data_IF_394572064484
#
_entry.id   IF_394572064484
#
_cell.length_a   1.000
_cell.length_b   1.000
_cell.length_c   1.000
_cell.angle_alpha   90.00
_cell.angle_beta   90.00
_cell.angle_gamma   90.00
#
_symmetry.space_group_name_H-M   'P 1'
#
loop_
_entity.id
_entity.type
_entity.pdbx_description
1 polymer ?
#
# COMPACT_ATOMS: atom_id res chain seq x y z
N UNK A 1 -1.43 16.05 -3.61
CA UNK A 1 -0.17 14.90 -4.53
C UNK A 1 -0.52 14.26 -4.92
N UNK A 2 0.18 14.12 -6.31
CA UNK A 2 -0.48 13.06 -7.43
C UNK A 2 0.16 11.56 -7.31
N UNK A 3 -0.45 10.67 -7.41
CA UNK A 3 0.63 9.02 -7.20
C UNK A 3 0.57 9.14 -8.77
N UNK A 4 2.00 8.30 -8.59
CA UNK A 4 2.22 7.76 -10.26
C UNK A 4 2.73 6.62 -9.98
N UNK A 5 1.69 5.78 -10.83
CA UNK A 5 2.42 3.95 -10.97
C UNK A 5 3.85 3.78 -11.31
N UNK A 6 4.74 3.33 -10.50
CA UNK A 6 5.95 3.09 -11.43
C UNK A 6 5.92 1.23 -10.86
N UNK A 7 5.05 0.31 -10.87
CA UNK A 7 5.37 -1.05 -10.91
C UNK A 7 5.95 -1.34 -12.48
N UNK A 8 5.87 -0.91 -13.74
CA UNK A 8 6.59 -1.22 -14.35
C UNK A 8 8.17 -0.84 -14.28
N UNK A 9 9.03 0.06 -13.36
CA UNK A 9 10.25 -0.07 -13.01
C UNK A 9 10.46 -1.14 -11.79
N UNK A 10 9.56 -1.39 -11.02
CA UNK A 10 9.53 -2.10 -9.68
C UNK A 10 9.88 -3.54 -10.47
N UNK A 11 10.09 -4.03 -11.26
CA UNK A 11 10.13 -5.36 -11.96
C UNK A 11 10.30 -6.38 -11.09
N UNK A 12 11.69 -6.74 -10.43
CA UNK A 12 11.96 -7.69 -9.47
C UNK A 12 11.49 -7.65 -8.04
N UNK A 13 11.02 -6.64 -7.38
CA UNK A 13 10.44 -6.64 -6.54
C UNK A 13 9.48 -7.38 -6.47
N UNK A 14 8.45 -6.58 -7.71
CA UNK A 14 6.83 -7.62 -7.89
C UNK A 14 7.19 -8.78 -7.95
N UNK A 15 8.13 -9.23 -9.02
CA UNK A 15 8.40 -10.77 -8.71
C UNK A 15 8.59 -11.42 -8.02
N UNK A 16 9.47 -10.20 -7.15
CA UNK A 16 9.60 -11.24 -5.52
C UNK A 16 8.65 -11.32 -5.16
N UNK A 17 7.91 -10.43 -4.75
CA UNK A 17 6.90 -10.42 -3.87
C UNK A 17 5.70 -11.60 -4.23
N UNK A 18 5.47 -11.53 -5.18
CA UNK A 18 4.72 -12.30 -5.95
C UNK A 18 5.02 -14.13 -6.29
N UNK A 19 6.12 -13.84 -5.93
CA UNK A 19 6.75 -15.66 -6.07
C UNK A 19 6.63 -15.97 -4.33
N UNK A 20 7.14 -15.33 -3.57
CA UNK A 20 7.50 -15.55 -1.88
C UNK A 20 6.76 -15.13 -1.04
N UNK A 21 5.58 -14.68 -1.41
CA UNK A 21 4.31 -14.18 -0.71
C UNK A 21 3.20 -14.83 -1.11
N UNK A 22 2.31 -14.44 0.04
CA UNK A 22 0.72 -15.06 -0.63
C UNK A 22 0.04 -13.73 -1.40
N UNK A 23 0.18 -12.61 -2.03
CA UNK A 23 0.09 -11.66 -2.57
C UNK A 23 0.05 -12.55 -3.97
N UNK A 24 -1.62 -11.88 -4.50
CA UNK A 24 -2.30 -11.69 -5.94
C UNK A 24 -2.05 -10.81 -6.65
N UNK A 25 -1.49 -9.74 -6.43
CA UNK A 25 -1.43 -8.75 -7.37
C UNK A 25 -0.12 -7.94 -6.07
N UNK A 26 0.90 -7.08 -7.06
CA UNK A 26 1.77 -6.09 -6.49
C UNK A 26 1.90 -4.98 -6.99
N UNK A 27 1.12 -3.89 -7.19
CA UNK A 27 1.91 -2.87 -7.42
C UNK A 27 2.73 -1.54 -6.45
N UNK A 28 3.48 -0.70 -7.18
CA UNK A 28 3.95 0.36 -6.53
C UNK A 28 3.89 1.50 -7.33
N UNK A 29 3.83 2.62 -6.18
CA UNK A 29 3.51 4.17 -6.79
C UNK A 29 4.53 4.79 -5.84
N UNK A 30 5.11 6.08 -6.43
CA UNK A 30 5.66 7.34 -6.07
C UNK A 30 4.52 8.23 -6.04
N UNK A 31 4.44 8.92 -4.38
CA UNK A 31 4.27 10.10 -3.70
C UNK A 31 5.15 11.43 -3.76
N UNK A 32 5.99 11.70 -4.62
CA UNK A 32 7.10 12.43 -4.36
C UNK A 32 8.36 11.39 -4.24
N UNK A 33 8.70 12.29 -2.89
CA UNK A 33 10.10 11.65 -2.43
C UNK A 33 9.68 9.73 -1.57
N UNK A 34 8.01 10.03 -1.62
CA UNK A 34 7.82 8.83 -1.07
C UNK A 34 7.09 7.59 -1.45
N UNK A 35 7.42 6.79 -0.95
CA UNK A 35 7.49 5.05 -1.88
C UNK A 35 6.21 4.73 -1.29
N UNK A 36 5.36 4.26 -2.07
CA UNK A 36 4.10 3.09 -1.99
C UNK A 36 4.24 1.78 -2.45
N UNK A 37 4.11 1.15 -1.77
CA UNK A 37 3.94 -0.65 -2.26
C UNK A 37 2.51 -0.98 -1.86
N UNK A 38 1.61 -1.09 -2.66
CA UNK A 38 0.36 -1.49 -2.73
C UNK A 38 0.45 -3.35 -2.91
N UNK A 39 0.10 -4.16 -1.91
CA UNK A 39 -0.57 -5.52 -2.29
C UNK A 39 -1.78 -6.16 -1.92
N UNK A 40 -2.16 -7.24 -2.88
CA UNK A 40 -3.51 -7.86 -2.79
C UNK A 40 -3.32 -9.36 -2.33
N UNK A 41 -3.95 -9.99 -1.56
CA UNK A 41 -3.28 -11.40 -0.74
C UNK A 41 -4.95 -11.43 -0.78
N UNK A 42 -5.58 -13.03 -0.53
CA UNK A 42 -7.12 -13.53 -0.39
C UNK A 42 -7.81 -12.95 0.98
N UNK A 43 -7.11 -12.41 1.70
CA UNK A 43 -7.92 -12.24 3.25
C UNK A 43 -7.32 -10.99 3.66
N UNK A 44 -6.83 -9.86 3.04
CA UNK A 44 -5.73 -8.65 3.41
C UNK A 44 -5.46 -8.07 2.04
N UNK A 45 -5.79 -6.47 2.01
CA UNK A 45 -4.68 -5.76 1.37
C UNK A 45 -3.54 -5.45 1.96
N UNK A 46 -2.60 -5.19 1.75
CA UNK A 46 -1.71 -4.25 2.59
C UNK A 46 -0.88 -2.82 1.87
N UNK A 47 -0.71 -1.68 2.54
CA UNK A 47 0.10 -0.75 2.04
C UNK A 47 0.84 -0.18 2.82
N UNK A 48 2.11 -0.29 2.22
CA UNK A 48 3.23 0.03 3.12
C UNK A 48 3.47 1.74 1.99
N UNK A 49 4.05 2.39 3.27
CA UNK A 49 4.05 3.75 2.77
C UNK A 49 5.50 3.78 3.64
N UNK A 50 6.92 4.30 2.80
CA UNK A 50 7.89 4.51 3.36
C UNK A 50 8.26 5.90 2.84
N UNK A 51 9.51 6.32 3.29
CA UNK A 51 10.44 7.86 3.20
C UNK A 51 11.87 7.72 3.37
N UNK A 52 12.51 7.66 2.41
CA UNK A 52 14.07 7.49 3.54
C UNK A 52 14.46 8.54 3.88
N UNK A 53 14.13 9.57 3.45
CA UNK A 53 14.49 11.02 3.86
C UNK A 53 14.10 11.56 4.99
N UNK A 54 12.92 11.20 5.25
CA UNK A 54 11.72 12.08 6.40
C UNK A 54 11.17 11.34 6.95
N UNK A 55 10.60 11.36 7.67
CA UNK A 55 9.22 11.29 8.51
C UNK A 55 7.78 11.28 7.41
N UNK A 56 6.89 10.32 7.61
CA UNK A 56 6.12 10.70 6.22
C UNK A 56 4.56 11.90 7.06
N UNK A 57 4.32 12.48 6.10
CA UNK A 57 3.06 13.74 6.93
C UNK A 57 1.83 13.26 7.01
N UNK A 58 1.01 13.46 8.25
CA UNK A 58 -0.04 12.96 8.34
C UNK A 58 -1.02 13.14 6.86
N UNK A 59 -0.82 14.45 6.78
CA UNK A 59 -1.70 14.50 5.26
C UNK A 59 -1.17 14.16 4.00
N UNK A 60 -0.09 13.40 3.97
CA UNK A 60 0.61 12.64 3.08
C UNK A 60 -0.02 11.10 2.96
N UNK A 61 -0.31 10.65 4.31
CA UNK A 61 -0.81 9.68 5.11
C UNK A 61 -2.17 9.25 4.64
N UNK A 62 -3.06 10.32 4.79
CA UNK A 62 -4.39 10.10 4.34
C UNK A 62 -5.01 10.72 2.87
N UNK A 63 -3.94 11.08 2.26
CA UNK A 63 -4.13 11.54 0.82
C UNK A 63 -4.24 10.16 0.12
N UNK A 64 -2.91 9.47 0.46
CA UNK A 64 -2.79 7.96 -0.28
C UNK A 64 -3.47 6.93 0.34
N UNK A 65 -4.00 6.88 1.13
CA UNK A 65 -4.91 5.97 2.02
C UNK A 65 -6.08 5.89 1.57
N UNK A 66 -6.80 7.36 1.41
CA UNK A 66 -8.57 7.89 0.18
C UNK A 66 -7.79 7.43 -1.16
N UNK A 67 -6.86 7.54 -1.50
CA UNK A 67 -6.80 6.71 -3.04
C UNK A 67 -6.69 5.74 -3.23
N UNK A 68 -6.38 4.66 -2.38
CA UNK A 68 -6.04 3.47 -2.51
C UNK A 68 -7.85 3.02 -1.90
N UNK A 69 -8.15 3.64 -0.73
CA UNK A 69 -10.03 2.93 -0.62
C UNK A 69 -10.49 3.07 -1.62
N UNK A 70 -10.57 4.47 -2.12
CA UNK A 70 -11.79 4.85 -3.70
C UNK A 70 -11.41 4.11 -4.63
N UNK A 71 -10.18 3.90 -4.95
CA UNK A 71 -10.00 3.70 -6.58
C UNK A 71 -9.40 1.87 -6.56
N UNK A 72 -9.33 0.95 -5.21
CA UNK A 72 -8.30 -0.18 -5.39
C UNK A 72 -8.50 -1.39 -4.33
N UNK A 73 -8.95 -0.86 -3.17
CA UNK A 73 -9.84 -1.64 -2.47
C UNK A 73 -11.21 -2.02 -2.86
N UNK A 74 -11.66 -3.04 -2.94
CA UNK A 74 -13.22 -3.81 -2.90
C UNK A 74 -13.44 -3.68 -1.87
N UNK A 75 -14.67 -2.52 -1.38
CA UNK A 75 -15.36 -2.35 0.04
C UNK A 75 -16.61 -3.25 0.01
N UNK A 76 -16.52 -4.35 -0.92
CA UNK A 76 -17.69 -5.00 -0.75
C UNK A 76 -16.92 -6.18 0.49
N UNK A 77 -15.74 -6.50 0.03
CA UNK A 77 -15.05 -7.94 0.54
C UNK A 77 -14.29 -7.13 1.86
N UNK A 78 -13.62 -5.76 1.60
CA UNK A 78 -12.85 -5.08 3.04
C UNK A 78 -13.53 -4.91 4.16
N UNK A 79 -13.13 -5.16 5.05
CA UNK A 79 -13.47 -5.09 6.29
C UNK A 79 -12.69 -3.77 7.12
N UNK A 80 -13.40 -2.30 6.51
CA UNK A 80 -12.97 -1.21 6.76
C UNK A 80 -13.28 -0.87 8.76
N UNK A 81 -13.87 -1.58 9.23
CA UNK A 81 -13.78 -1.67 10.65
C UNK A 81 -12.61 -2.29 11.12
N UNK A 82 -11.90 -3.44 10.73
CA UNK A 82 -10.75 -3.83 11.14
C UNK A 82 -9.28 -3.52 10.91
N UNK A 83 -9.26 -1.91 10.07
CA UNK A 83 -8.09 -1.78 9.79
C UNK A 83 -6.89 -1.35 10.44
N UNK A 84 -5.78 -1.94 10.58
CA UNK A 84 -4.91 -1.86 11.12
C UNK A 84 -3.95 -0.64 10.63
N UNK A 85 -3.09 0.30 11.63
CA UNK A 85 -2.14 1.18 11.12
C UNK A 85 -1.22 1.07 11.79
N UNK A 86 0.42 0.97 11.46
CA UNK A 86 1.77 0.45 12.17
C UNK A 86 2.59 1.74 11.86
N UNK A 87 2.77 2.83 13.04
CA UNK A 87 3.59 3.79 12.10
C UNK A 87 5.14 3.43 12.84
N UNK A 88 5.76 3.68 12.58
CA UNK A 88 6.97 4.11 12.89
C UNK A 88 8.15 5.06 12.15
N UNK A 89 9.19 5.23 12.50
CA UNK A 89 10.21 6.95 12.27
C UNK A 89 9.53 6.62 10.38
N UNK A 90 9.95 5.69 9.60
CA UNK A 90 10.11 6.27 7.99
C UNK A 90 9.18 5.32 7.48
N UNK A 91 8.52 4.51 8.28
CA UNK A 91 7.35 3.73 7.33
C UNK A 91 6.86 3.56 8.33
N UNK A 92 4.97 3.67 7.25
CA UNK A 92 3.49 3.19 7.75
C UNK A 92 3.52 2.10 7.18
N UNK A 93 2.64 1.43 7.84
CA UNK A 93 1.59 0.11 7.42
C UNK A 93 0.13 0.21 7.42
N UNK A 94 -0.43 -0.30 6.71
CA UNK A 94 -1.63 0.09 7.15
C UNK A 94 -2.30 -1.51 6.13
N UNK A 95 -2.73 -2.45 6.95
CA UNK A 95 -3.63 -3.48 6.84
C UNK A 95 -4.48 -4.02 7.10
N UNK A 96 -5.55 -3.94 6.01
CA UNK A 96 -7.49 -4.08 5.54
C UNK A 96 -7.19 -5.51 5.48
N UNK A 97 -7.99 -6.16 6.02
CA UNK A 97 -8.83 -7.73 6.14
C UNK A 97 -9.82 -7.34 5.15
N UNK A 98 -10.12 -8.76 4.91
CA UNK A 98 -10.74 -9.24 3.52
C UNK A 98 -11.41 -10.51 3.98
N UNK A 99 -12.74 -10.46 3.15
CA UNK A 99 -13.23 -12.20 3.50
C UNK A 99 -12.50 -12.48 1.73
N UNK A 100 -12.60 -13.71 2.32
CA UNK A 100 -12.51 -14.58 0.59
C UNK A 100 -13.57 -15.08 -0.26
#
# INVERSE_FOLDING_TARGET
MRLINTTSSHAELVQGQLTNTDATLVETYSAGNTDVVFTQAPYHFEILISNKYRAIKDSELEAIREFFLKRKIDHNIALLDKIKTLHTANLIEISIPATN
#
